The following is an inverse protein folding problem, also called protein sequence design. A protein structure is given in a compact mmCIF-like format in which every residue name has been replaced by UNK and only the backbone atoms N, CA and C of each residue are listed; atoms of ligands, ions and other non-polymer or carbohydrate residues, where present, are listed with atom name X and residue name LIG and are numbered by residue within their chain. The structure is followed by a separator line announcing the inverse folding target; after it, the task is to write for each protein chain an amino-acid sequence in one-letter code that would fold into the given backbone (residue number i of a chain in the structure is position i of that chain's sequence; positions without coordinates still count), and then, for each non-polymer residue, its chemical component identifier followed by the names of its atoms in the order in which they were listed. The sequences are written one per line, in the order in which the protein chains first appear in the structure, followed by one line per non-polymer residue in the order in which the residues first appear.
data_IF_106698143171
#
_entry.id   IF_106698143171
#
_cell.length_a   1.000
_cell.length_b   1.000
_cell.length_c   1.000
_cell.angle_alpha   90.00
_cell.angle_beta   90.00
_cell.angle_gamma   90.00
#
_symmetry.space_group_name_H-M   'P 1'
#
loop_
_entity.id
_entity.type
_entity.pdbx_description
1 polymer ?
#
# COMPACT_ATOMS: atom_id res chain seq x y z
N UNK A 1 5.96 -30.79 -1.89
CA UNK A 1 5.06 -30.52 -2.51
C UNK A 1 4.59 -29.53 -2.30
N UNK A 2 4.79 -29.02 -3.42
CA UNK A 2 4.38 -27.19 -3.50
C UNK A 2 2.70 -27.54 -4.53
N UNK A 3 2.24 -26.79 -3.25
CA UNK A 3 0.72 -26.41 -3.59
C UNK A 3 0.43 -24.69 -4.20
N UNK A 4 0.26 -24.95 -5.81
CA UNK A 4 0.15 -23.76 -6.37
C UNK A 4 -1.13 -23.14 -6.01
N UNK A 5 -1.23 -21.93 -5.06
CA UNK A 5 -2.57 -21.71 -5.22
C UNK A 5 -2.85 -21.04 -6.57
N UNK A 6 -4.05 -21.34 -6.58
CA UNK A 6 -4.68 -20.30 -8.01
C UNK A 6 -5.87 -19.44 -7.68
N UNK A 7 -5.16 -18.32 -7.65
CA UNK A 7 -6.07 -17.39 -7.83
C UNK A 7 -7.25 -17.47 -8.99
N UNK A 8 -9.00 -17.91 -8.53
CA UNK A 8 -9.50 -17.78 -9.40
C UNK A 8 -10.13 -16.43 -9.25
N UNK A 9 -9.79 -15.26 -10.16
CA UNK A 9 -10.52 -14.37 -10.62
C UNK A 9 -11.23 -14.84 -12.18
N UNK A 10 -12.98 -14.81 -11.75
CA UNK A 10 -13.41 -15.08 -12.89
C UNK A 10 -12.99 -14.36 -14.03
N UNK A 11 -12.52 -14.71 -15.12
CA UNK A 11 -12.12 -14.24 -16.20
C UNK A 11 -13.20 -14.70 -17.54
N UNK A 12 -13.93 -13.85 -17.97
CA UNK A 12 -14.31 -13.69 -19.06
C UNK A 12 -13.43 -13.82 -20.01
N UNK A 13 -13.31 -15.16 -21.14
CA UNK A 13 -12.32 -14.79 -22.18
C UNK A 13 -12.76 -13.90 -22.95
N UNK A 14 -12.56 -12.86 -23.05
CA UNK A 14 -12.71 -12.22 -24.81
C UNK A 14 -11.36 -13.11 -25.24
N UNK A 15 -11.16 -13.78 -26.27
CA UNK A 15 -10.46 -14.17 -27.54
C UNK A 15 -10.50 -13.10 -28.15
N UNK A 16 -9.14 -11.96 -28.35
CA UNK A 16 -8.50 -10.96 -28.76
C UNK A 16 -7.85 -12.15 -29.65
N UNK A 17 -8.21 -12.27 -31.17
CA UNK A 17 -6.74 -12.84 -32.13
C UNK A 17 -6.72 -11.64 -32.44
N UNK A 18 -4.58 -11.96 -32.05
CA UNK A 18 -3.90 -10.91 -31.87
C UNK A 18 -2.82 -11.41 -31.48
N UNK A 19 -1.83 -11.98 -32.00
CA UNK A 19 -0.83 -12.74 -31.05
C UNK A 19 0.65 -11.83 -30.80
N UNK A 20 0.18 -11.10 -29.81
CA UNK A 20 1.11 -9.87 -29.51
C UNK A 20 1.80 -10.41 -28.09
N UNK A 21 3.59 -10.74 -27.88
CA UNK A 21 4.21 -11.28 -26.34
C UNK A 21 2.85 -9.94 -25.32
N UNK A 22 3.08 -11.30 -24.35
CA UNK A 22 2.11 -10.71 -23.12
C UNK A 22 3.35 -9.59 -22.32
N UNK A 23 2.15 -8.28 -22.31
CA UNK A 23 3.51 -7.47 -21.92
C UNK A 23 4.28 -7.58 -20.56
N UNK A 24 5.02 -7.30 -20.09
CA UNK A 24 5.45 -7.34 -18.80
C UNK A 24 5.77 -5.93 -18.24
N UNK A 25 6.15 -5.40 -16.54
CA UNK A 25 6.40 -4.43 -15.93
C UNK A 25 8.17 -4.83 -15.21
N UNK A 26 8.87 -3.84 -14.97
CA UNK A 26 9.76 -3.63 -14.32
C UNK A 26 9.49 -2.98 -13.02
N UNK A 27 10.13 -2.80 -11.96
CA UNK A 27 11.02 -1.15 -10.85
C UNK A 27 11.89 -0.58 -11.52
N UNK A 28 11.80 0.69 -11.32
CA UNK A 28 13.12 1.40 -11.29
C UNK A 28 13.92 1.32 -10.22
N UNK A 29 14.52 0.93 -9.91
CA UNK A 29 15.89 0.60 -8.29
C UNK A 29 16.22 1.82 -8.13
N UNK A 30 14.79 3.04 -7.72
CA UNK A 30 15.57 4.51 -7.71
C UNK A 30 14.57 4.54 -6.86
N UNK A 31 14.98 4.40 -4.95
CA UNK A 31 13.67 5.28 -3.97
C UNK A 31 13.69 6.88 -4.34
N UNK A 32 12.84 7.33 -4.63
CA UNK A 32 12.43 8.61 -4.76
C UNK A 32 11.93 9.42 -3.30
N UNK A 33 11.36 9.12 -2.69
CA UNK A 33 11.27 9.86 -1.24
C UNK A 33 11.87 9.23 -0.19
N UNK A 34 11.22 9.57 0.61
CA UNK A 34 11.79 9.36 2.34
C UNK A 34 10.71 9.28 3.25
N UNK A 35 10.37 7.91 3.80
CA UNK A 35 8.76 7.67 4.26
C UNK A 35 8.79 6.88 5.36
N UNK A 36 8.02 7.67 6.45
CA UNK A 36 7.78 6.50 7.78
C UNK A 36 6.73 6.18 7.54
N UNK A 37 6.16 5.02 8.21
CA UNK A 37 5.00 4.30 7.95
C UNK A 37 4.36 4.07 9.41
N UNK A 38 3.38 4.63 10.10
CA UNK A 38 2.98 4.65 11.35
C UNK A 38 1.30 4.23 11.49
N UNK A 39 0.80 3.44 12.37
CA UNK A 39 -0.70 3.92 12.75
C UNK A 39 -1.21 4.95 13.19
N UNK A 40 -2.31 4.95 12.84
CA UNK A 40 -3.34 6.50 12.84
C UNK A 40 -4.50 6.43 13.99
N UNK A 41 -3.95 6.76 15.06
CA UNK A 41 -5.44 6.00 16.70
C UNK A 41 -5.97 7.65 16.21
N UNK A 42 -7.37 7.31 16.76
CA UNK A 42 -8.18 8.45 17.60
C UNK A 42 -7.66 9.25 18.66
N UNK A 43 -7.38 10.17 17.82
CA UNK A 43 -7.23 11.60 18.57
C UNK A 43 -7.88 12.13 20.53
N UNK A 44 -8.90 10.96 20.58
CA UNK A 44 -10.13 10.53 21.47
C UNK A 44 -9.59 9.64 22.42
N UNK A 45 -8.62 8.83 21.88
CA UNK A 45 -8.21 7.61 22.37
C UNK A 45 -6.71 7.67 22.96
N UNK A 46 -6.07 8.51 23.93
CA UNK A 46 -4.64 8.54 24.41
C UNK A 46 -4.15 7.26 25.04
N UNK A 47 -4.54 6.79 25.31
CA UNK A 47 -4.64 5.84 26.19
C UNK A 47 -4.57 4.04 25.14
N UNK A 48 -4.79 4.32 24.13
CA UNK A 48 -4.83 3.29 22.82
C UNK A 48 -3.55 3.63 22.46
N UNK A 49 -3.37 5.03 21.76
CA UNK A 49 -2.25 5.54 21.23
C UNK A 49 -0.60 5.05 22.37
N UNK A 50 -0.61 5.18 23.59
CA UNK A 50 0.47 4.30 24.47
C UNK A 50 0.45 2.75 24.18
N UNK A 51 -0.82 2.19 24.32
CA UNK A 51 -0.50 0.47 24.34
C UNK A 51 0.11 0.42 22.70
N UNK A 52 -0.96 0.82 21.60
CA UNK A 52 0.22 0.53 20.39
C UNK A 52 1.39 1.08 20.76
N UNK A 53 2.02 1.88 20.79
CA UNK A 53 3.34 2.29 20.76
C UNK A 53 4.27 1.29 22.27
N UNK A 54 3.84 0.68 23.13
CA UNK A 54 4.59 -0.17 23.72
C UNK A 54 4.46 -1.62 23.07
N UNK A 55 2.97 -1.61 22.34
CA UNK A 55 3.49 -2.83 21.18
C UNK A 55 3.87 -3.11 20.08
N UNK A 56 4.33 -1.32 19.79
CA UNK A 56 5.23 -1.73 18.66
C UNK A 56 6.66 -1.65 19.03
N UNK A 57 6.96 -1.67 20.40
CA UNK A 57 8.37 -1.58 20.98
C UNK A 57 8.62 -3.01 20.97
N UNK A 58 7.61 -3.66 21.94
CA UNK A 58 7.33 -4.95 21.80
C UNK A 58 7.90 -5.72 21.05
N UNK A 59 7.18 -5.77 19.84
CA UNK A 59 6.78 -6.54 18.96
C UNK A 59 8.62 -6.69 18.11
N UNK A 60 8.97 -5.66 18.29
CA UNK A 60 10.53 -5.12 17.29
C UNK A 60 11.59 -5.67 18.39
N UNK A 61 11.29 -5.67 19.65
CA UNK A 61 12.49 -5.83 20.87
C UNK A 61 12.38 -7.71 21.05
N UNK A 62 11.16 -8.25 20.86
CA UNK A 62 11.39 -10.05 20.78
C UNK A 62 11.38 -10.75 19.75
N UNK A 63 11.59 -9.91 18.37
CA UNK A 63 11.72 -10.38 17.12
C UNK A 63 10.78 -10.66 16.56
N UNK A 64 9.36 -10.46 16.84
CA UNK A 64 8.04 -10.96 16.41
C UNK A 64 7.78 -10.05 14.82
N UNK A 65 8.01 -8.65 15.00
CA UNK A 65 8.36 -7.87 13.91
C UNK A 65 9.07 -8.84 12.61
N UNK A 66 10.12 -8.79 12.52
CA UNK A 66 11.00 -9.51 11.82
C UNK A 66 10.34 -10.77 11.16
N UNK A 67 9.75 -11.57 12.60
CA UNK A 67 9.09 -12.82 11.77
C UNK A 67 7.77 -12.58 10.94
N UNK A 68 6.97 -11.55 11.59
CA UNK A 68 6.13 -10.65 10.28
C UNK A 68 6.66 -10.64 9.12
N UNK A 69 7.56 -9.90 9.21
CA UNK A 69 8.45 -9.42 7.88
C UNK A 69 8.47 -10.37 6.56
N UNK A 70 9.36 -11.32 7.89
CA UNK A 70 9.86 -12.38 6.58
C UNK A 70 8.43 -13.13 6.17
N UNK A 71 7.40 -13.23 6.56
CA UNK A 71 6.77 -13.98 5.77
C UNK A 71 6.05 -13.21 4.83
N UNK A 72 6.30 -11.91 4.82
CA UNK A 72 5.63 -10.94 3.61
C UNK A 72 6.71 -10.18 2.64
N UNK A 73 7.97 -10.70 2.94
CA UNK A 73 9.19 -10.15 2.17
C UNK A 73 10.58 -11.27 2.19
N UNK A 74 10.73 -11.93 2.83
CA UNK A 74 11.30 -13.30 2.67
C UNK A 74 10.31 -14.69 2.15
N UNK A 75 11.10 -15.98 3.09
CA UNK A 75 10.26 -16.93 2.30
C UNK A 75 9.44 -17.54 3.37
N UNK A 76 8.98 -16.98 4.63
CA UNK A 76 7.50 -17.33 5.31
C UNK A 76 6.37 -17.50 4.90
N UNK A 77 5.69 -18.06 5.56
CA UNK A 77 4.54 -18.77 5.25
C UNK A 77 3.68 -17.25 5.68
N UNK A 78 3.00 -16.57 5.16
CA UNK A 78 1.75 -15.54 5.27
C UNK A 78 0.23 -16.30 6.03
N UNK A 79 -0.12 -15.53 7.03
CA UNK A 79 -0.68 -15.81 8.47
C UNK A 79 -2.44 -15.42 8.09
N UNK A 80 -3.74 -16.37 7.32
CA UNK A 80 -4.88 -15.52 7.15
C UNK A 80 -4.98 -15.12 8.83
N UNK A 81 -5.39 -13.63 8.75
CA UNK A 81 -6.02 -13.24 9.80
C UNK A 81 -7.94 -12.86 9.18
N UNK A 82 -9.16 -13.25 10.21
CA UNK A 82 -10.40 -13.21 10.04
C UNK A 82 -10.98 -12.09 11.12
N UNK A 83 -11.89 -11.35 10.47
CA UNK A 83 -12.17 -9.99 10.83
C UNK A 83 -13.87 -11.02 11.47
N UNK A 84 -13.85 -10.06 12.62
CA UNK A 84 -15.19 -10.51 13.72
C UNK A 84 -16.08 -9.51 12.88
N UNK A 85 -17.59 -9.96 13.26
CA UNK A 85 -18.43 -8.73 12.70
C UNK A 85 -18.24 -7.56 13.83
N UNK A 86 -18.53 -6.39 12.93
CA UNK A 86 -18.85 -5.36 14.30
C UNK A 86 -19.92 -5.04 15.07
N UNK A 87 -20.41 -5.08 16.45
CA UNK A 87 -20.94 -4.90 17.08
C UNK A 87 -20.93 -4.54 19.01
N UNK A 88 -21.49 -3.51 18.68
CA UNK A 88 -20.94 -1.94 19.99
C UNK A 88 -21.27 -3.10 20.97
N UNK A 89 -22.08 -3.92 21.45
CA UNK A 89 -22.22 -4.69 22.76
C UNK A 89 -20.88 -5.27 23.37
N UNK A 90 -19.98 -5.18 22.00
CA UNK A 90 -18.48 -6.49 22.37
C UNK A 90 -17.64 -5.08 22.86
N UNK A 91 -16.43 -5.96 23.20
CA UNK A 91 -14.84 -4.84 22.93
C UNK A 91 -14.36 -5.47 22.08
N UNK A 92 -14.12 -4.30 21.14
CA UNK A 92 -13.74 -5.07 19.46
C UNK A 92 -12.73 -3.72 19.73
N UNK A 93 -11.21 -4.19 18.92
CA UNK A 93 -10.27 -3.67 18.36
C UNK A 93 -10.80 -2.84 16.34
N UNK A 94 -11.72 -1.74 16.53
CA UNK A 94 -11.98 -1.52 15.18
C UNK A 94 -10.73 -1.11 14.19
N UNK A 95 -10.44 -1.63 13.21
CA UNK A 95 -9.61 -1.18 12.37
C UNK A 95 -10.17 -0.67 10.90
N UNK A 96 -9.68 0.28 10.39
CA UNK A 96 -9.61 1.22 9.13
C UNK A 96 -8.61 0.76 8.36
N UNK A 97 -8.76 -0.05 7.27
CA UNK A 97 -7.82 -0.29 6.66
C UNK A 97 -8.15 -0.18 4.83
N UNK A 98 -6.90 -0.55 3.79
CA UNK A 98 -7.90 -0.29 2.79
C UNK A 98 -6.86 -1.54 1.84
N UNK A 99 -7.49 -2.52 1.93
CA UNK A 99 -7.01 -4.20 1.71
C UNK A 99 -6.98 -4.47 0.67
N UNK A 100 -5.95 -3.48 -0.47
CA UNK A 100 -5.24 -4.10 -1.78
C UNK A 100 -4.50 -3.66 -1.82
N UNK A 101 -3.14 -3.57 -0.69
CA UNK A 101 -1.73 -2.80 -0.73
C UNK A 101 -0.79 -3.45 -0.27
N UNK A 102 -0.66 -5.08 -0.93
CA UNK A 102 -0.20 -6.20 -0.66
C UNK A 102 1.68 -5.62 -0.82
N UNK A 103 2.54 -5.71 0.71
CA UNK A 103 2.44 -6.85 1.40
C UNK A 103 1.81 -6.21 2.30
N UNK A 104 1.04 -4.75 2.56
CA UNK A 104 1.02 -4.66 4.03
C UNK A 104 -0.61 -4.74 4.64
N UNK A 105 -1.68 -4.93 3.69
CA UNK A 105 -2.67 -5.35 3.53
C UNK A 105 -3.26 -5.58 2.91
N UNK A 106 -3.95 -6.78 2.62
CA UNK A 106 -4.40 -7.24 1.37
C UNK A 106 -5.61 -8.59 1.41
N UNK A 107 -6.51 -8.93 0.19
CA UNK A 107 -7.45 -10.08 0.54
C UNK A 107 -7.13 -10.44 -0.71
N UNK A 108 -7.63 -11.62 -0.51
CA UNK A 108 -7.42 -12.79 -1.76
C UNK A 108 -8.57 -13.36 -2.30
N UNK A 109 -9.22 -13.50 -1.27
CA UNK A 109 -10.70 -14.43 -1.43
C UNK A 109 -12.31 -12.97 -1.43
N UNK A 110 -11.83 -11.93 -1.68
CA UNK A 110 -12.97 -10.88 -1.42
C UNK A 110 -13.45 -10.70 0.07
N UNK A 111 -12.81 -10.26 0.70
CA UNK A 111 -12.84 -9.54 1.59
C UNK A 111 -13.03 -10.79 2.83
N UNK A 112 -12.72 -11.94 3.01
CA UNK A 112 -13.50 -13.02 4.22
C UNK A 112 -11.77 -13.54 4.90
N UNK A 113 -11.06 -13.53 4.12
CA UNK A 113 -9.87 -12.81 5.02
C UNK A 113 -8.86 -12.11 4.75
N UNK A 114 -8.04 -11.47 5.37
CA UNK A 114 -6.71 -10.34 5.45
C UNK A 114 -5.87 -11.01 5.38
N UNK A 115 -4.41 -10.33 4.29
CA UNK A 115 -3.22 -10.55 4.31
C UNK A 115 -2.82 -9.43 4.54
N UNK A 116 -1.14 -9.67 5.27
CA UNK A 116 -0.35 -8.48 4.76
C UNK A 116 0.18 -8.03 6.46
N UNK A 117 1.15 -7.39 6.85
CA UNK A 117 2.23 -6.84 7.63
C UNK A 117 1.28 -6.30 8.46
N UNK A 118 0.32 -5.21 8.12
CA UNK A 118 -0.55 -4.10 9.23
C UNK A 118 -1.48 -5.79 9.60
N UNK A 119 -2.27 -6.50 8.82
CA UNK A 119 -3.04 -7.13 9.43
C UNK A 119 -2.66 -7.75 10.24
N UNK A 120 -1.43 -8.60 10.58
CA UNK A 120 -0.91 -9.32 11.65
C UNK A 120 -0.89 -8.80 12.70
N UNK A 121 -0.13 -7.66 12.53
CA UNK A 121 0.05 -6.46 13.64
C UNK A 121 -1.02 -6.42 14.28
N UNK A 122 -2.44 -6.01 13.56
CA UNK A 122 -4.07 -5.83 13.94
C UNK A 122 -4.15 -7.09 14.97
N UNK A 123 -4.47 -8.20 14.02
CA UNK A 123 -4.40 -9.47 15.12
C UNK A 123 -3.83 -9.63 16.55
N UNK A 124 -2.35 -9.44 16.24
CA UNK A 124 -1.47 -10.02 17.52
C UNK A 124 -2.19 -8.66 18.83
N UNK A 125 -2.12 -7.04 18.31
CA UNK A 125 -2.13 -6.07 19.03
C UNK A 125 -3.79 -6.30 20.14
N UNK A 126 -4.83 -6.79 19.00
CA UNK A 126 -6.67 -7.43 19.44
C UNK A 126 -6.35 -7.86 20.16
N UNK A 127 -5.54 -9.50 20.66
CA UNK A 127 -5.23 -10.01 20.95
C UNK A 127 -4.47 -9.76 22.06
N UNK A 128 -3.80 -8.71 22.54
CA UNK A 128 -2.93 -8.39 23.66
C UNK A 128 -3.23 -7.76 24.41
N UNK A 129 -4.46 -7.04 23.56
CA UNK A 129 -6.05 -5.17 23.92
C UNK A 129 -6.79 -6.32 25.00
N UNK A 130 -6.99 -7.75 24.66
CA UNK A 130 -7.76 -8.53 25.11
C UNK A 130 -8.92 -8.30 24.13
N UNK A 131 -9.34 -7.67 22.60
CA UNK A 131 -10.18 -6.97 22.41
C UNK A 131 -11.01 -8.39 20.68
N UNK A 132 -11.86 -8.73 20.31
CA UNK A 132 -11.66 -9.47 19.16
C UNK A 132 -11.35 -7.68 18.09
N UNK A 133 -11.07 -8.62 17.11
CA UNK A 133 -10.42 -7.80 16.03
C UNK A 133 -11.78 -7.76 15.14
N UNK A 134 -12.31 -5.89 14.46
CA UNK A 134 -13.06 -6.22 13.77
C UNK A 134 -12.00 -5.11 12.76
N UNK A 135 -12.03 -6.04 11.41
CA UNK A 135 -11.10 -5.26 9.82
C UNK A 135 -12.64 -4.25 9.39
N UNK A 136 -12.36 -2.82 9.28
CA UNK A 136 -13.70 -1.87 8.08
C UNK A 136 -12.17 -1.77 6.99
N UNK A 137 -12.84 -2.55 5.76
CA UNK A 137 -12.29 -2.36 4.86
C UNK A 137 -12.76 -1.36 3.85
N UNK A 138 -11.60 -0.03 3.13
CA UNK A 138 -12.23 1.24 2.93
C UNK A 138 -11.57 1.50 1.73
N UNK A 139 -11.87 2.99 0.43
CA UNK A 139 -11.20 3.69 0.07
C UNK A 139 -10.09 4.26 0.86
N UNK A 140 -8.59 4.34 0.33
CA UNK A 140 -7.96 4.52 1.13
C UNK A 140 -8.04 6.38 1.39
N UNK A 141 -9.05 6.70 0.81
CA UNK A 141 -8.45 8.53 1.19
C UNK A 141 -9.59 8.25 2.52
N UNK A 142 -10.30 7.39 2.78
CA UNK A 142 -11.77 7.44 3.93
C UNK A 142 -10.53 7.11 5.15
N UNK A 143 -10.07 6.57 5.28
CA UNK A 143 -8.96 5.45 6.49
C UNK A 143 -9.29 6.53 7.58
N UNK A 144 -8.35 7.77 7.15
CA UNK A 144 -7.95 8.32 8.61
C UNK A 144 -8.97 9.39 8.91
N UNK A 145 -10.10 9.51 8.07
CA UNK A 145 -11.49 10.37 8.15
C UNK A 145 -12.75 9.12 9.01
N UNK A 146 -12.35 7.89 9.08
CA UNK A 146 -12.68 7.08 9.70
C UNK A 146 -12.63 7.10 11.26
N UNK A 147 -11.55 6.83 11.50
CA UNK A 147 -10.99 7.31 13.04
C UNK A 147 -11.35 8.26 13.34
N UNK A 148 -11.27 9.22 12.69
CA UNK A 148 -11.38 11.01 13.20
C UNK A 148 -12.87 11.18 14.08
N UNK A 149 -13.61 10.24 12.88
CA UNK A 149 -15.34 10.16 13.56
C UNK A 149 -15.34 9.35 14.34
N UNK A 150 -14.63 8.54 14.54
CA UNK A 150 -14.76 7.66 15.66
C UNK A 150 -15.48 6.80 15.46
N UNK A 151 -15.18 6.18 14.30
CA UNK A 151 -16.28 4.85 13.35
C UNK A 151 -15.46 3.58 13.33
N UNK A 152 -13.83 3.64 13.54
CA UNK A 152 -12.76 3.24 14.15
C UNK A 152 -11.75 3.64 14.85
N UNK A 153 -10.70 2.91 15.73
CA UNK A 153 -10.01 3.12 16.76
C UNK A 153 -9.16 3.62 15.70
N UNK A 154 -8.40 2.59 15.62
CA UNK A 154 -7.15 2.61 14.69
C UNK A 154 -7.19 3.18 13.10
N UNK A 155 -6.14 3.25 12.08
CA UNK A 155 -5.73 3.06 10.92
C UNK A 155 -4.52 2.46 10.94
N UNK A 156 -4.72 1.13 9.92
CA UNK A 156 -3.54 0.66 9.52
C UNK A 156 -3.71 -0.07 8.66
N UNK A 157 -3.18 0.94 7.57
CA UNK A 157 -2.70 0.91 6.43
C UNK A 157 -1.38 1.35 5.14
N UNK A 158 -1.13 0.98 5.83
CA UNK A 158 0.41 1.48 4.86
C UNK A 158 0.51 3.22 5.32
N UNK A 159 0.10 3.72 6.16
CA UNK A 159 0.14 5.27 6.31
C UNK A 159 1.26 5.84 6.78
N UNK A 160 1.90 6.91 5.48
CA UNK A 160 2.42 7.21 5.75
C UNK A 160 2.49 8.77 6.48
N UNK A 161 3.37 9.27 7.73
CA UNK A 161 3.41 10.05 8.18
C UNK A 161 3.33 11.41 7.50
N UNK A 162 2.27 12.53 7.56
CA UNK A 162 2.22 13.78 7.14
C UNK A 162 1.27 14.99 8.25
N UNK A 163 1.55 15.58 7.60
CA UNK A 163 0.84 17.24 8.53
C UNK A 163 -0.68 17.03 8.42
N UNK A 164 -1.13 16.93 7.37
CA UNK A 164 -2.50 16.01 6.96
C UNK A 164 -3.24 15.45 8.16
N UNK A 165 -3.08 14.36 7.63
CA UNK A 165 -3.18 13.03 8.51
C UNK A 165 -2.83 13.32 9.81
N UNK A 166 -2.05 13.83 10.27
CA UNK A 166 -2.18 14.48 11.79
C UNK A 166 -2.87 15.64 12.51
N UNK A 167 -3.57 16.11 11.49
CA UNK A 167 -4.75 17.11 11.96
C UNK A 167 -5.72 16.14 12.00
N UNK A 168 -5.99 14.49 11.75
CA UNK A 168 -7.40 14.00 11.80
C UNK A 168 -6.79 12.79 12.53
N UNK A 169 -5.78 11.96 12.99
CA UNK A 169 -5.42 11.31 13.74
C UNK A 169 -4.10 11.34 14.49
N UNK A 170 -3.99 11.26 15.34
CA UNK A 170 -2.68 10.88 16.56
C UNK A 170 -1.73 9.78 15.76
N UNK A 171 -0.54 9.82 15.59
CA UNK A 171 0.22 8.63 14.63
C UNK A 171 1.04 7.99 15.51
N UNK A 172 1.19 7.01 15.53
CA UNK A 172 2.01 5.53 16.81
C UNK A 172 3.71 6.08 16.36
N UNK A 173 4.37 5.60 16.92
CA UNK A 173 5.75 5.45 16.46
C UNK A 173 5.95 4.54 15.62
N UNK A 174 6.90 5.08 14.37
CA UNK A 174 7.16 4.16 13.04
C UNK A 174 7.28 2.90 13.09
N UNK A 175 6.73 2.57 12.21
CA UNK A 175 6.93 0.91 12.28
C UNK A 175 8.02 0.03 10.77
N UNK A 176 7.92 0.68 10.06
CA UNK A 176 8.15 0.81 8.54
C UNK A 176 8.89 1.89 8.24
N UNK A 177 10.04 1.90 7.53
CA UNK A 177 10.65 3.05 5.87
C UNK A 177 10.27 2.62 4.78
N UNK A 178 9.48 3.51 4.25
CA UNK A 178 8.85 3.22 2.90
C UNK A 178 9.41 4.41 2.26
N UNK A 179 9.18 4.14 0.52
CA UNK A 179 9.72 5.27 -0.26
C UNK A 179 9.15 4.91 -1.90
N UNK A 180 9.00 5.77 -2.25
CA UNK A 180 8.18 5.71 -4.09
C UNK A 180 9.38 5.06 -4.92
N UNK A 181 8.61 4.54 -5.39
CA UNK A 181 9.48 3.81 -7.13
C UNK A 181 8.36 4.31 -8.30
N UNK A 182 9.11 4.09 -9.21
CA UNK A 182 8.83 3.91 -10.86
C UNK A 182 8.32 2.51 -11.14
N UNK A 183 7.25 2.49 -11.90
CA UNK A 183 7.12 1.33 -12.64
C UNK A 183 6.82 1.61 -13.94
N UNK A 184 7.28 0.85 -14.74
CA UNK A 184 7.41 0.94 -16.56
C UNK A 184 7.21 -0.38 -17.31
N UNK A 185 7.03 -0.54 -18.49
CA UNK A 185 7.01 -1.54 -19.39
C UNK A 185 8.87 -2.16 -19.18
N UNK A 186 8.50 -3.64 -19.55
CA UNK A 186 10.13 -4.10 -19.12
C UNK A 186 10.63 -3.88 -20.40
N UNK A 187 10.00 -3.31 -21.15
CA UNK A 187 10.83 -3.18 -22.24
C UNK A 187 11.14 -1.43 -22.94
N UNK A 188 10.80 -0.57 -22.14
CA UNK A 188 10.86 0.65 -21.52
C UNK A 188 12.59 0.86 -20.99
N UNK A 189 13.17 1.71 -21.85
CA UNK A 189 14.86 1.84 -21.58
C UNK A 189 14.57 3.46 -21.05
N UNK A 190 14.03 4.23 -20.84
CA UNK A 190 14.13 5.51 -20.54
C UNK A 190 14.59 5.83 -19.10
N UNK A 191 14.36 4.92 -18.52
CA UNK A 191 15.18 5.21 -17.29
C UNK A 191 16.12 4.71 -16.97
N UNK A 192 16.64 3.38 -17.62
CA UNK A 192 17.72 2.86 -17.89
C UNK A 192 19.10 3.12 -17.15
N UNK A 193 19.31 4.51 -17.69
CA UNK A 193 20.63 5.21 -17.22
C UNK A 193 20.47 6.28 -15.59
N UNK A 194 19.12 6.43 -15.16
CA UNK A 194 19.35 6.80 -13.89
C UNK A 194 19.96 5.87 -13.02
N UNK A 195 20.73 6.85 -12.13
CA UNK A 195 21.18 6.88 -10.74
C UNK A 195 20.77 7.28 -9.43
N UNK A 196 20.19 7.99 -9.58
CA UNK A 196 19.63 9.29 -8.64
C UNK A 196 18.38 9.58 -8.74
N UNK A 197 17.47 10.06 -7.89
CA UNK A 197 16.26 10.58 -8.03
C UNK A 197 16.41 11.80 -8.81
N UNK A 198 17.01 12.60 -8.93
CA UNK A 198 17.31 14.18 -9.76
C UNK A 198 17.23 13.44 -11.09
N UNK A 199 17.98 12.02 -11.77
CA UNK A 199 17.86 11.70 -12.75
C UNK A 199 16.44 11.56 -13.30
N UNK A 200 15.91 10.73 -12.57
CA UNK A 200 14.67 10.59 -13.04
C UNK A 200 13.26 12.17 -12.74
N UNK A 201 14.00 12.68 -11.73
CA UNK A 201 13.04 13.99 -11.80
C UNK A 201 13.31 15.03 -13.47
N UNK A 202 14.58 15.27 -13.44
CA UNK A 202 14.64 15.53 -15.41
C UNK A 202 14.03 15.04 -16.09
N UNK A 203 14.09 13.77 -16.31
CA UNK A 203 13.26 13.16 -17.31
C UNK A 203 11.61 13.50 -16.95
N UNK A 204 10.82 13.06 -16.26
CA UNK A 204 9.76 13.08 -15.80
C UNK A 204 9.17 15.20 -15.97
N UNK A 205 9.81 15.71 -15.34
CA UNK A 205 10.06 17.37 -15.78
C UNK A 205 10.08 17.61 -17.09
N UNK A 206 10.68 16.86 -18.03
CA UNK A 206 11.18 17.10 -19.06
C UNK A 206 9.85 16.28 -20.57
N UNK A 207 8.91 15.83 -19.98
CA UNK A 207 7.73 15.85 -20.16
C UNK A 207 6.50 16.46 -20.55
N UNK A 208 5.52 16.76 -20.75
CA UNK A 208 4.11 17.42 -20.95
C UNK A 208 2.66 16.33 -21.08
N UNK A 209 1.59 17.34 -20.63
CA UNK A 209 0.68 16.54 -20.47
C UNK A 209 0.24 15.33 -21.13
N UNK A 210 0.55 14.85 -22.24
CA UNK A 210 0.53 13.77 -23.14
C UNK A 210 1.07 12.73 -22.29
N UNK A 211 2.35 12.45 -21.77
CA UNK A 211 2.94 11.51 -20.35
C UNK A 211 1.74 11.31 -19.12
N UNK A 212 1.53 10.21 -19.47
CA UNK A 212 0.12 9.94 -17.68
C UNK A 212 1.60 8.98 -17.18
N UNK A 213 1.16 9.33 -16.07
CA UNK A 213 1.77 8.92 -14.55
C UNK A 213 0.04 8.17 -13.94
N UNK A 214 0.34 7.28 -13.53
CA UNK A 214 -0.63 6.58 -12.53
C UNK A 214 -0.23 6.20 -11.27
N UNK A 215 -1.10 6.69 -10.03
CA UNK A 215 -0.81 7.02 -9.07
C UNK A 215 -2.53 6.36 -8.10
N UNK A 216 -1.93 5.87 -6.81
CA UNK A 216 -3.08 5.69 -5.58
C UNK A 216 -3.64 6.89 -5.46
N UNK A 217 -4.94 7.35 -5.44
CA UNK A 217 -5.05 8.37 -5.39
C UNK A 217 -5.24 8.50 -3.59
N UNK A 218 -4.98 9.77 -3.76
CA UNK A 218 -4.79 9.77 -1.78
C UNK A 218 -3.52 9.39 -1.32
N UNK A 219 -2.18 9.02 -1.91
CA UNK A 219 -0.93 8.60 -1.86
C UNK A 219 0.10 9.85 -1.68
N UNK A 220 1.12 9.49 -0.79
CA UNK A 220 2.34 10.01 -1.00
C UNK A 220 3.05 10.10 -2.68
N UNK A 221 2.87 9.07 -3.55
CA UNK A 221 2.71 9.06 -5.07
C UNK A 221 2.12 10.10 -5.65
N UNK A 222 0.69 9.94 -5.52
CA UNK A 222 -0.49 10.92 -5.88
C UNK A 222 0.83 12.19 -5.66
N UNK A 223 0.63 12.65 -4.36
CA UNK A 223 1.30 14.18 -4.37
C UNK A 223 2.47 14.44 -4.91
N UNK A 224 3.24 13.52 -4.75
CA UNK A 224 4.75 13.53 -5.69
C UNK A 224 4.40 13.70 -6.98
N UNK A 225 3.48 13.26 -7.59
CA UNK A 225 2.77 13.26 -9.47
C UNK A 225 2.37 14.84 -9.26
N UNK A 226 1.08 14.97 -8.34
CA UNK A 226 0.10 15.71 -9.08
C UNK A 226 0.57 17.30 -8.33
N UNK A 227 2.22 17.86 -7.59
CA UNK A 227 2.37 18.61 -6.85
C UNK A 227 1.50 18.75 -5.72
N UNK A 228 2.30 19.17 -4.09
CA UNK A 228 1.43 19.65 -3.15
C UNK A 228 2.34 19.91 -2.27
N UNK A 229 2.14 21.52 -2.17
CA UNK A 229 3.44 21.97 -1.28
C UNK A 229 3.37 22.06 0.23
N UNK A 230 2.63 21.41 1.08
CA UNK A 230 2.35 20.98 2.41
C UNK A 230 3.36 20.09 2.60
N UNK A 231 3.56 18.94 1.33
CA UNK A 231 4.63 18.04 1.49
C UNK A 231 6.34 18.24 0.48
N UNK A 232 6.00 19.06 0.01
CA UNK A 232 6.89 20.34 -0.65
C UNK A 232 7.65 19.83 -1.65
N UNK A 233 6.15 19.10 -2.03
CA UNK A 233 6.80 18.09 -3.86
C UNK A 233 6.27 19.44 -4.92
N UNK A 234 6.96 19.97 -5.96
CA UNK A 234 6.76 21.04 -7.05
C UNK A 234 5.61 19.84 -8.02
N UNK A 235 5.24 19.13 -8.08
CA UNK A 235 5.26 17.98 -9.12
C UNK A 235 5.46 17.64 -10.20
N UNK A 236 4.83 17.92 -11.43
CA UNK A 236 5.60 17.26 -12.81
C UNK A 236 4.43 17.90 -13.63
N UNK A 237 5.07 18.40 -15.11
CA UNK A 237 3.74 18.87 -16.09
C UNK A 237 3.50 17.84 -17.08
N UNK A 238 2.69 16.77 -16.15
CA UNK A 238 2.55 15.59 -16.90
C UNK A 238 0.75 15.49 -16.54
N UNK A 239 0.26 14.47 -17.35
CA UNK A 239 -0.99 13.81 -16.43
C UNK A 239 -0.98 12.88 -15.68
N UNK A 240 -0.98 13.60 -14.17
CA UNK A 240 -1.44 12.55 -12.98
C UNK A 240 -2.98 11.69 -13.18
N UNK A 241 -2.60 10.25 -13.11
CA UNK A 241 -3.93 9.67 -13.42
C UNK A 241 -4.36 9.06 -12.31
N UNK A 242 -5.45 9.02 -11.12
CA UNK A 242 -5.73 8.63 -10.02
C UNK A 242 -6.63 7.23 -9.91
N UNK A 243 -6.04 6.45 -10.03
CA UNK A 243 -6.55 5.13 -9.83
C UNK A 243 -6.92 4.76 -8.52
N UNK A 244 -8.28 3.60 -8.06
CA UNK A 244 -8.33 3.21 -6.65
C UNK A 244 -7.41 1.92 -5.79
N UNK A 245 -6.26 2.07 -6.55
CA UNK A 245 -5.25 1.09 -6.15
C UNK A 245 -4.19 0.67 -7.17
N UNK A 246 -2.92 0.65 -6.77
CA UNK A 246 -1.67 0.44 -7.62
C UNK A 246 -2.00 -1.06 -8.28
N UNK A 247 -2.67 -2.04 -8.16
CA UNK A 247 -2.81 -3.08 -9.28
C UNK A 247 -3.31 -2.64 -10.62
N UNK A 248 -5.22 -1.85 -10.11
CA UNK A 248 -5.30 -1.02 -11.27
C UNK A 248 -4.65 0.05 -12.05
N UNK A 249 -3.43 0.78 -11.51
CA UNK A 249 -2.81 1.33 -12.16
C UNK A 249 -1.58 0.69 -12.79
N UNK A 250 -1.16 -0.35 -12.81
CA UNK A 250 -0.20 -1.30 -13.56
C UNK A 250 -0.64 -2.25 -14.25
N UNK A 251 -2.02 -1.91 -14.34
CA UNK A 251 -3.09 -3.03 -15.23
C UNK A 251 -3.23 -2.12 -16.38
N UNK A 252 -3.46 -1.24 -16.19
CA UNK A 252 -3.64 0.24 -17.04
C UNK A 252 -2.26 0.37 -18.04
N UNK A 253 -1.00 0.36 -17.06
CA UNK A 253 0.11 0.23 -17.79
C UNK A 253 0.36 -0.51 -18.74
N UNK A 254 0.06 -2.01 -18.44
CA UNK A 254 0.38 -2.95 -19.27
C UNK A 254 -0.66 -2.74 -20.56
N UNK A 255 -1.68 -2.48 -20.12
CA UNK A 255 -2.59 -2.51 -21.56
C UNK A 255 -2.59 -0.64 -22.22
N UNK A 256 -1.32 -0.12 -21.86
CA UNK A 256 -0.62 0.68 -22.77
C UNK A 256 -1.97 2.17 -22.48
N UNK A 257 -2.59 2.38 -21.24
CA UNK A 257 -3.15 3.82 -21.21
C UNK A 257 -2.51 4.65 -20.41
N UNK A 258 -1.06 4.17 -19.67
CA UNK A 258 -0.34 4.97 -18.77
C UNK A 258 0.91 4.54 -19.79
N UNK A 259 1.88 5.65 -19.27
CA UNK A 259 3.44 5.38 -19.72
C UNK A 259 4.43 5.05 -18.34
N UNK A 260 3.44 5.35 -17.38
CA UNK A 260 4.70 4.70 -16.20
C UNK A 260 3.45 4.61 -14.82
N UNK A 261 3.75 4.03 -13.67
CA UNK A 261 3.23 4.05 -12.63
C UNK A 261 4.09 4.48 -11.15
N UNK A 262 3.67 5.50 -10.21
CA UNK A 262 4.30 5.93 -9.51
C UNK A 262 3.87 5.39 -8.03
N UNK A 263 4.07 4.81 -7.41
CA UNK A 263 3.61 4.17 -5.97
C UNK A 263 4.88 3.41 -5.12
N UNK A 264 4.49 3.01 -3.93
CA UNK A 264 5.60 2.81 -2.59
C UNK A 264 5.98 1.62 -3.32
N UNK A 265 7.63 1.62 -2.95
CA UNK A 265 8.37 0.17 -3.07
C UNK A 265 8.15 -1.01 -3.11
N UNK A 266 7.67 -1.21 -1.77
CA UNK A 266 7.25 -2.78 -1.67
C UNK A 266 5.82 -3.56 -2.51
N UNK A 267 4.86 -2.37 -2.49
CA UNK A 267 3.84 -3.02 -3.06
C UNK A 267 4.09 -2.70 -5.01
N UNK A 268 4.91 -2.19 -5.23
CA UNK A 268 5.73 -2.09 -6.74
C UNK A 268 6.46 -3.21 -7.07
N UNK A 269 7.15 -3.86 -6.43
CA UNK A 269 7.68 -4.74 -6.49
C UNK A 269 6.68 -5.60 -6.07
N UNK A 270 5.54 -5.77 -5.26
CA UNK A 270 4.80 -7.41 -5.12
C UNK A 270 3.65 -7.31 -6.02
N UNK A 271 3.12 -6.07 -6.79
CA UNK A 271 2.14 -5.88 -8.09
C UNK A 271 2.72 -6.35 -9.04
N UNK A 272 4.19 -6.41 -9.81
CA UNK A 272 5.20 -6.36 -10.78
C UNK A 272 5.19 -7.90 -10.58
N UNK A 273 5.47 -8.51 -9.66
CA UNK A 273 5.96 -10.10 -9.33
C UNK A 273 4.88 -10.76 -10.09
N UNK A 274 3.30 -10.27 -9.42
CA UNK A 274 1.97 -10.87 -9.42
C UNK A 274 1.73 -10.85 -11.14
N UNK A 275 1.73 -9.68 -11.69
CA UNK A 275 1.38 -9.48 -12.93
C UNK A 275 2.34 -10.49 -13.56
N UNK A 276 3.41 -10.37 -13.74
CA UNK A 276 4.59 -10.83 -14.61
C UNK A 276 5.03 -12.78 -14.31
N UNK A 277 4.14 -13.01 -13.43
CA UNK A 277 4.07 -14.23 -12.73
C UNK A 277 2.52 -14.66 -13.65
N UNK A 278 1.84 -13.84 -14.05
CA UNK A 278 0.78 -14.43 -14.75
C UNK A 278 0.83 -14.59 -16.26
N UNK A 279 1.66 -13.98 -16.23
CA UNK A 279 1.83 -13.87 -18.18
C UNK A 279 3.04 -15.35 -18.92
#
# INVERSE_FOLDING_TARGET
MALALALVMALSTLTACGGGEAKTAKVIEIKLTDEQYAFGVDKNQPELLADVNDFIKKIKDDGTFDKICDKYFGEGTPEAVTSAKLDDSKDQLVVATNAAFAPFEYTEDGGKTYLGVDMEIAALLAKELGKELVIQDMEFESVCTAVQLGKCDIAMAGLTINEDRKELVNFSDSYYNASQQVIVLSDNTEFDACKTVSDVEKILNSKDKNYKIGVQKGTTGNWYVAGDKDWGFDGFPVTCVEMANGSLAVQDLLNGGLDCVIIDSAPAAKIVESFNAMN
#
